data_IF_825851942700
#
_entry.id   IF_825851942700
#
_cell.length_a   1.000
_cell.length_b   1.000
_cell.length_c   1.000
_cell.angle_alpha   90.00
_cell.angle_beta   90.00
_cell.angle_gamma   90.00
#
_symmetry.space_group_name_H-M   'P 1'
#
loop_
_entity.id
_entity.type
_entity.pdbx_description
1 polymer ?
#
# COMPACT_ATOMS: atom_id res chain seq x y z
N UNK A 1 66.62 37.37 -20.87
CA UNK A 1 66.38 38.33 -21.71
C UNK A 1 65.11 37.05 -22.20
N UNK A 2 63.91 37.65 -21.47
CA UNK A 2 63.32 39.25 -22.63
C UNK A 2 62.87 38.93 -23.92
N UNK A 3 62.11 38.84 -24.32
CA UNK A 3 60.75 40.55 -23.89
C UNK A 3 59.35 40.31 -24.70
N UNK A 4 58.59 41.01 -23.72
CA UNK A 4 57.58 42.19 -24.07
C UNK A 4 56.85 41.87 -25.35
N UNK A 5 55.55 42.00 -25.89
CA UNK A 5 54.89 43.05 -25.27
C UNK A 5 53.51 42.57 -25.80
N UNK A 6 52.34 43.39 -25.35
CA UNK A 6 50.98 43.66 -25.92
C UNK A 6 50.42 43.65 -27.14
N UNK A 7 49.08 43.93 -27.39
CA UNK A 7 47.63 44.42 -26.58
C UNK A 7 46.91 43.13 -26.21
N UNK A 8 45.30 43.56 -26.47
CA UNK A 8 44.52 44.85 -26.49
C UNK A 8 43.10 44.31 -25.64
N UNK A 9 42.81 45.30 -25.48
CA UNK A 9 41.32 45.79 -24.80
C UNK A 9 39.85 45.33 -25.55
N UNK A 10 38.62 44.74 -24.38
CA UNK A 10 37.13 44.83 -24.96
C UNK A 10 36.13 44.69 -24.28
N UNK A 11 36.35 45.46 -22.98
CA UNK A 11 34.91 45.37 -22.07
C UNK A 11 33.55 44.47 -22.07
N UNK A 12 33.89 43.64 -20.76
CA UNK A 12 31.83 43.86 -20.52
C UNK A 12 31.91 44.37 -18.47
N UNK A 13 30.98 44.73 -18.53
CA UNK A 13 30.79 45.66 -16.89
C UNK A 13 29.75 44.57 -15.94
N UNK A 14 30.00 44.78 -15.33
CA UNK A 14 28.83 44.29 -13.84
C UNK A 14 29.69 44.78 -12.75
N UNK A 15 28.98 46.09 -11.96
CA UNK A 15 29.16 46.43 -11.15
C UNK A 15 29.14 45.95 -9.43
N UNK A 16 29.56 45.62 -8.41
CA UNK A 16 29.50 45.19 -6.93
C UNK A 16 29.46 46.10 -6.20
N UNK A 17 28.45 45.30 -5.15
CA UNK A 17 28.44 45.95 -3.70
C UNK A 17 27.82 47.69 -3.32
N UNK A 18 27.49 48.09 -2.38
CA UNK A 18 27.65 47.43 -0.97
C UNK A 18 26.36 47.22 -0.47
N UNK A 19 26.69 46.59 0.93
CA UNK A 19 26.02 46.06 2.12
C UNK A 19 25.31 47.48 2.92
N UNK A 20 24.23 47.34 3.24
CA UNK A 20 24.29 48.12 4.43
C UNK A 20 23.21 47.87 5.11
N UNK A 21 23.46 47.66 6.73
CA UNK A 21 22.38 47.04 7.95
C UNK A 21 21.50 48.03 8.64
N UNK A 22 20.38 47.48 8.97
CA UNK A 22 19.37 48.44 9.64
C UNK A 22 18.46 47.41 10.99
N UNK A 23 18.21 48.34 11.92
CA UNK A 23 17.93 47.82 13.40
C UNK A 23 16.31 46.80 12.94
N UNK A 24 16.57 45.91 13.78
CA UNK A 24 15.28 45.56 14.62
C UNK A 24 14.44 46.58 15.36
N UNK A 25 12.95 46.87 15.24
CA UNK A 25 12.10 47.67 16.40
C UNK A 25 10.94 47.39 15.89
N UNK A 26 9.48 47.42 17.14
CA UNK A 26 8.65 47.04 17.22
C UNK A 26 7.66 47.12 16.39
N UNK A 27 6.65 46.37 16.12
CA UNK A 27 5.29 46.24 16.27
C UNK A 27 4.38 47.54 15.65
N UNK A 28 3.30 47.24 14.69
CA UNK A 28 2.12 47.66 14.91
C UNK A 28 1.49 46.27 13.98
N UNK A 29 -0.27 46.08 14.88
CA UNK A 29 -0.88 44.92 14.69
C UNK A 29 -2.15 45.51 13.68
N UNK A 30 -2.15 46.26 12.64
CA UNK A 30 -3.08 46.63 12.01
C UNK A 30 -4.27 45.87 11.40
N UNK A 31 -4.66 44.94 12.21
CA UNK A 31 -5.73 44.15 12.32
C UNK A 31 -7.55 44.43 11.63
N UNK A 32 -7.44 44.77 10.18
CA UNK A 32 -7.64 44.92 9.10
C UNK A 32 -9.10 44.35 9.41
N UNK A 33 -10.59 44.71 10.45
CA UNK A 33 -11.26 44.56 10.93
C UNK A 33 -12.50 44.18 9.64
N UNK A 34 -12.31 43.05 9.09
CA UNK A 34 -13.27 43.21 7.79
C UNK A 34 -14.51 42.61 8.60
N UNK A 35 -15.76 43.47 7.95
CA UNK A 35 -17.17 43.03 9.36
C UNK A 35 -17.53 41.54 8.77
N UNK A 36 -18.23 40.95 9.33
CA UNK A 36 -19.20 39.74 9.17
C UNK A 36 -19.40 39.25 8.06
N UNK A 37 -20.47 40.16 7.25
CA UNK A 37 -21.25 40.10 6.14
C UNK A 37 -20.65 40.15 4.86
N UNK A 38 -19.67 40.51 4.85
CA UNK A 38 -18.04 40.52 3.54
C UNK A 38 -17.22 39.43 3.66
N UNK A 39 -17.22 38.49 4.97
CA UNK A 39 -16.20 37.41 4.24
C UNK A 39 -16.73 36.51 3.17
N UNK A 40 -15.94 36.04 2.27
CA UNK A 40 -16.73 34.94 1.61
C UNK A 40 -16.84 33.99 2.26
N UNK A 41 -18.12 33.32 1.98
CA UNK A 41 -18.56 31.94 2.43
C UNK A 41 -17.14 30.60 2.67
N UNK A 42 -16.68 30.50 3.29
CA UNK A 42 -16.24 29.26 3.17
C UNK A 42 -16.53 28.19 2.86
N UNK A 43 -17.89 28.10 2.90
CA UNK A 43 -18.95 26.68 2.37
C UNK A 43 -18.94 27.44 1.22
N UNK A 44 -18.91 28.18 0.29
CA UNK A 44 -19.29 28.28 -1.42
C UNK A 44 -18.39 27.91 -1.52
N UNK A 45 -16.45 28.19 -1.36
CA UNK A 45 -15.87 27.68 -2.46
C UNK A 45 -15.77 25.64 -1.61
N UNK A 46 -16.80 25.11 -1.15
CA UNK A 46 -16.92 23.71 -1.24
C UNK A 46 -17.93 23.24 -2.09
N UNK A 47 -18.00 23.89 -2.74
CA UNK A 47 -19.45 23.25 -3.86
C UNK A 47 -19.03 23.13 -5.34
N UNK A 48 -17.57 23.91 -5.36
CA UNK A 48 -17.14 23.84 -7.01
C UNK A 48 -16.21 22.47 -6.64
N UNK A 49 -16.32 21.98 -7.89
CA UNK A 49 -15.85 20.51 -7.95
C UNK A 49 -14.61 20.66 -8.52
N UNK A 50 -14.51 21.91 -9.28
CA UNK A 50 -13.28 21.65 -10.20
C UNK A 50 -12.37 22.79 -9.16
N UNK A 51 -12.66 23.02 -8.33
CA UNK A 51 -11.62 23.69 -7.03
C UNK A 51 -10.71 22.77 -6.24
N UNK A 52 -9.62 23.43 -6.24
CA UNK A 52 -8.72 22.21 -5.54
C UNK A 52 -8.45 21.51 -4.59
N UNK A 53 -9.01 22.67 -3.36
CA UNK A 53 -9.64 22.35 -2.20
C UNK A 53 -10.74 21.20 -2.09
N UNK A 54 -11.76 21.10 -3.06
CA UNK A 54 -12.91 20.61 -2.97
C UNK A 54 -12.10 19.46 -3.75
N UNK A 55 -11.49 18.45 -4.89
CA UNK A 55 -10.85 17.50 -5.16
C UNK A 55 -9.78 16.96 -4.40
N UNK A 56 -8.84 17.93 -2.99
CA UNK A 56 -8.07 17.72 -2.25
C UNK A 56 -9.09 17.08 -0.77
N UNK A 57 -10.13 17.53 -0.66
CA UNK A 57 -10.90 17.05 0.48
C UNK A 57 -11.70 15.98 0.53
N UNK A 58 -12.10 15.91 -1.21
CA UNK A 58 -12.84 14.76 -1.53
C UNK A 58 -11.54 13.24 -1.28
N UNK A 59 -10.51 13.82 -1.71
CA UNK A 59 -9.25 12.82 -1.90
C UNK A 59 -9.03 12.07 -0.26
N UNK A 60 -9.06 13.22 0.62
CA UNK A 60 -8.85 12.80 2.20
C UNK A 60 -10.27 11.81 2.78
N UNK A 61 -11.28 11.96 2.21
CA UNK A 61 -11.91 11.45 2.45
C UNK A 61 -12.14 10.00 1.88
N UNK A 62 -11.89 9.70 0.72
CA UNK A 62 -11.58 8.81 0.27
C UNK A 62 -10.40 7.80 0.86
N UNK A 63 -9.37 8.48 1.19
CA UNK A 63 -8.17 8.04 1.60
C UNK A 63 -8.71 7.46 2.84
N UNK A 64 -9.33 7.89 3.92
CA UNK A 64 -9.82 7.61 5.09
C UNK A 64 -11.20 6.12 4.83
N UNK A 65 -11.78 6.62 3.88
CA UNK A 65 -12.93 5.65 3.55
C UNK A 65 -12.23 4.49 3.11
N UNK A 66 -11.33 4.63 2.41
CA UNK A 66 -10.19 3.12 1.96
C UNK A 66 -9.78 2.44 2.69
N UNK A 67 -8.89 3.14 3.76
CA UNK A 67 -8.05 2.77 5.14
C UNK A 67 -9.26 1.76 6.04
N UNK A 68 -10.39 2.44 6.53
CA UNK A 68 -11.54 2.13 7.70
C UNK A 68 -12.04 0.82 7.23
N UNK A 69 -12.01 0.57 5.70
CA UNK A 69 -12.96 -0.41 5.50
C UNK A 69 -11.88 -1.69 5.28
N UNK A 70 -10.35 -1.53 5.19
CA UNK A 70 -9.42 -2.11 4.72
C UNK A 70 -9.34 -2.96 6.03
N UNK A 71 -8.86 -2.11 7.20
CA UNK A 71 -8.49 -2.44 8.51
C UNK A 71 -9.46 -3.56 8.97
N UNK A 72 -10.86 -3.27 8.76
CA UNK A 72 -11.67 -4.29 9.16
C UNK A 72 -11.83 -5.63 8.64
N UNK A 73 -11.41 -5.68 7.49
CA UNK A 73 -11.00 -6.97 7.01
C UNK A 73 -10.96 -8.28 8.15
N UNK A 74 -11.90 -9.09 8.02
CA UNK A 74 -11.81 -10.39 8.24
C UNK A 74 -12.99 -11.70 7.64
N UNK A 75 -12.85 -12.68 7.96
CA UNK A 75 -12.86 -13.90 7.52
C UNK A 75 -14.75 -13.86 7.08
N UNK A 76 -15.33 -12.99 7.68
CA UNK A 76 -16.75 -13.46 8.02
C UNK A 76 -17.93 -12.06 7.30
N UNK A 77 -16.43 -10.67 7.44
CA UNK A 77 -17.24 -9.67 6.78
C UNK A 77 -16.80 -9.40 5.25
N UNK A 78 -15.63 -9.82 4.89
CA UNK A 78 -15.09 -9.85 3.65
C UNK A 78 -16.26 -9.55 2.42
N UNK A 79 -16.74 -10.16 2.09
CA UNK A 79 -17.75 -10.46 0.80
C UNK A 79 -18.51 -8.71 0.72
N UNK A 80 -18.95 -8.36 2.02
CA UNK A 80 -19.50 -7.57 2.24
C UNK A 80 -17.94 -6.11 2.26
N UNK A 81 -17.06 -5.63 3.03
CA UNK A 81 -16.10 -4.79 2.51
C UNK A 81 -15.91 -4.90 1.50
N UNK A 82 -15.64 -6.05 0.24
CA UNK A 82 -15.24 -5.65 -0.37
C UNK A 82 -16.60 -5.41 -1.73
N UNK A 83 -17.94 -5.53 -1.46
CA UNK A 83 -18.91 -4.68 -2.10
C UNK A 83 -18.89 -2.94 -1.74
N UNK A 84 -18.17 -2.53 -0.43
CA UNK A 84 -18.49 -1.14 0.06
C UNK A 84 -17.25 -0.87 -0.70
N UNK A 85 -15.49 -1.43 -0.98
CA UNK A 85 -14.85 -0.86 -0.96
C UNK A 85 -14.53 -0.69 -2.89
N UNK A 86 -15.38 -1.59 -3.32
CA UNK A 86 -15.88 -1.38 -5.04
C UNK A 86 -16.71 -0.33 -5.35
N UNK A 87 -17.64 0.30 -4.42
CA UNK A 87 -18.42 1.25 -4.15
C UNK A 87 -17.80 3.13 -4.57
N UNK A 88 -16.83 2.42 -3.90
CA UNK A 88 -16.07 3.53 -3.94
C UNK A 88 -14.68 4.14 -4.83
N UNK A 89 -14.47 5.11 -6.05
CA UNK A 89 -13.42 5.08 -7.23
C UNK A 89 -12.13 4.85 -7.10
N UNK A 90 -11.80 3.48 -6.97
CA UNK A 90 -10.87 2.81 -6.65
C UNK A 90 -10.10 3.08 -7.70
N UNK A 91 -10.50 3.55 -9.26
CA UNK A 91 -9.59 3.72 -10.29
C UNK A 91 -8.94 5.31 -9.57
N UNK A 92 -9.38 6.23 -8.96
CA UNK A 92 -8.81 7.58 -8.23
C UNK A 92 -7.70 7.03 -7.14
N UNK A 93 -8.61 6.60 -6.48
CA UNK A 93 -7.54 5.54 -5.20
C UNK A 93 -7.13 4.53 -5.41
N UNK A 94 -6.58 4.18 -6.38
CA UNK A 94 -5.56 3.19 -6.83
C UNK A 94 -4.28 2.97 -5.87
N UNK A 95 -3.54 4.01 -5.84
CA UNK A 95 -2.63 4.17 -5.30
C UNK A 95 -2.71 3.56 -3.19
N UNK A 96 -3.65 4.58 -3.03
CA UNK A 96 -4.21 4.46 -1.68
C UNK A 96 -4.82 3.35 -1.31
N UNK A 97 -5.37 2.23 -2.00
CA UNK A 97 -6.12 1.32 -1.52
C UNK A 97 -4.92 -0.19 -1.79
N UNK A 98 -4.16 -0.21 -2.88
CA UNK A 98 -2.62 -0.78 -3.06
C UNK A 98 -1.80 -0.67 -1.70
N UNK A 99 -1.33 0.67 -1.21
CA UNK A 99 -0.92 1.01 -0.31
C UNK A 99 -1.32 0.44 1.22
N UNK A 100 -2.51 0.34 1.37
CA UNK A 100 -3.75 0.13 2.36
C UNK A 100 -3.88 -0.77 2.53
N UNK A 101 -3.98 -2.09 1.67
CA UNK A 101 -4.18 -3.22 1.45
C UNK A 101 -2.85 -4.36 1.83
N UNK A 102 -1.85 -3.47 1.42
CA UNK A 102 -0.29 -3.89 2.00
C UNK A 102 0.23 -3.41 3.68
N UNK A 103 -0.54 -2.19 4.43
CA UNK A 103 -0.11 -1.86 5.49
C UNK A 103 -0.94 -2.70 6.10
N UNK A 104 -2.31 -3.26 6.05
CA UNK A 104 -2.94 -4.01 7.06
C UNK A 104 -2.83 -5.28 7.11
N UNK A 105 -1.79 -6.06 5.36
CA UNK A 105 -1.67 -7.52 5.57
C UNK A 105 -0.12 -7.62 6.40
N UNK A 106 0.60 -6.00 6.18
CA UNK A 106 1.81 -6.26 7.20
C UNK A 106 1.69 -5.86 8.71
N UNK A 107 0.32 -5.52 8.90
CA UNK A 107 -0.04 -5.46 10.33
C UNK A 107 -0.44 -6.73 10.75
N UNK A 108 -1.39 -7.28 10.03
CA UNK A 108 -1.77 -8.70 10.27
C UNK A 108 -1.43 -9.85 9.77
N UNK A 109 -0.22 -10.35 9.29
CA UNK A 109 0.27 -11.07 8.97
C UNK A 109 -0.56 -12.72 8.40
N UNK A 110 -1.26 -12.82 10.04
CA UNK A 110 -1.96 -14.23 9.69
C UNK A 110 -3.40 -14.06 8.79
N UNK A 111 -3.52 -13.01 8.38
CA UNK A 111 -4.82 -12.54 7.84
C UNK A 111 -4.49 -12.86 6.19
N UNK A 112 -2.89 -12.41 5.97
CA UNK A 112 -2.67 -12.41 4.07
C UNK A 112 -3.34 -13.50 3.37
N UNK A 113 -3.95 -14.17 3.88
CA UNK A 113 -5.19 -15.21 2.64
C UNK A 113 -6.33 -14.56 3.13
N UNK A 114 -7.35 -13.29 3.47
CA UNK A 114 -8.26 -12.63 3.13
C UNK A 114 -7.82 -11.80 2.47
N UNK A 115 -6.34 -10.68 2.61
CA UNK A 115 -5.66 -10.03 1.73
C UNK A 115 -6.02 -10.55 0.40
N UNK A 116 -5.15 -12.08 0.10
CA UNK A 116 -5.34 -12.31 -1.39
C UNK A 116 -6.44 -12.41 -1.70
N UNK A 117 -7.48 -13.04 -1.20
CA UNK A 117 -8.97 -13.02 -1.57
C UNK A 117 -9.71 -11.71 -2.01
N UNK A 118 -9.42 -10.80 -1.14
CA UNK A 118 -9.77 -9.20 -1.63
C UNK A 118 -9.08 -9.05 -3.02
N UNK A 119 -7.63 -9.06 -3.10
CA UNK A 119 -7.19 -8.75 -4.48
C UNK A 119 -7.44 -9.79 -5.16
N UNK A 120 -8.08 -10.68 -5.64
CA UNK A 120 -8.39 -12.31 -6.01
C UNK A 120 -9.76 -11.72 -6.72
N UNK A 121 -11.11 -10.50 -6.29
CA UNK A 121 -12.27 -10.08 -6.81
C UNK A 121 -11.73 -8.63 -7.72
N UNK A 122 -10.81 -8.15 -6.75
CA UNK A 122 -10.35 -6.97 -7.31
C UNK A 122 -9.29 -7.40 -8.47
N UNK A 123 -9.22 -8.10 -8.87
CA UNK A 123 -8.44 -8.36 -10.19
C UNK A 123 -9.35 -8.72 -11.30
N UNK A 124 -10.95 -9.52 -10.89
CA UNK A 124 -11.49 -9.89 -11.69
C UNK A 124 -12.10 -8.48 -12.21
N UNK A 125 -12.83 -7.53 -11.35
CA UNK A 125 -12.75 -6.34 -11.53
C UNK A 125 -11.97 -5.59 -12.34
N UNK A 126 -11.23 -5.07 -11.38
CA UNK A 126 -10.12 -4.19 -12.13
C UNK A 126 -8.05 -4.63 -12.12
N UNK A 127 -8.29 -5.65 -13.01
CA UNK A 127 -6.70 -6.16 -13.26
C UNK A 127 -5.56 -5.11 -13.12
N UNK A 128 -5.57 -3.62 -13.19
CA UNK A 128 -4.28 -2.80 -13.02
C UNK A 128 -4.30 -2.83 -11.87
N UNK A 129 -5.14 -2.66 -11.02
CA UNK A 129 -5.24 -2.36 -9.92
C UNK A 129 -4.04 -3.25 -8.64
N UNK A 130 -4.80 -4.55 -9.23
CA UNK A 130 -3.98 -5.96 -8.83
C UNK A 130 -2.86 -6.25 -9.23
N UNK A 131 -2.48 -5.48 -10.34
CA UNK A 131 -1.20 -5.77 -10.37
C UNK A 131 -0.46 -4.26 -10.11
N UNK A 132 -0.90 -3.68 -10.01
CA UNK A 132 -0.08 -2.41 -9.45
C UNK A 132 0.64 -2.98 -7.83
N UNK A 133 -0.83 -3.28 -6.94
CA UNK A 133 -0.39 -4.25 -6.01
C UNK A 133 0.53 -5.24 -5.81
N UNK A 134 0.98 -6.40 -6.80
CA UNK A 134 1.72 -7.33 -6.88
C UNK A 134 3.05 -6.98 -7.54
N UNK A 135 3.26 -5.46 -8.09
CA UNK A 135 4.34 -5.09 -8.15
C UNK A 135 4.75 -4.45 -6.98
N UNK A 136 4.34 -3.66 -6.05
CA UNK A 136 4.56 -3.06 -4.97
C UNK A 136 4.55 -4.32 -3.86
N UNK A 137 4.34 -5.01 -3.44
CA UNK A 137 4.30 -6.60 -2.64
C UNK A 137 5.99 -6.90 -3.37
N UNK A 138 6.07 -7.36 -4.21
CA UNK A 138 7.36 -7.89 -5.03
C UNK A 138 8.71 -6.65 -4.43
N UNK A 139 8.45 -5.32 -4.73
CA UNK A 139 9.41 -4.38 -4.82
C UNK A 139 10.03 -4.14 -3.39
N UNK A 140 8.39 -4.48 -2.70
CA UNK A 140 8.85 -4.17 -0.86
C UNK A 140 9.72 -5.48 -0.27
N UNK A 141 9.50 -6.51 -0.55
CA UNK A 141 10.21 -8.06 -0.68
C UNK A 141 11.56 -7.30 -1.42
N UNK A 142 11.82 -7.33 -2.61
CA UNK A 142 13.50 -6.75 -2.60
C UNK A 142 13.86 -5.90 -1.53
N UNK A 143 13.25 -4.83 -1.56
CA UNK A 143 13.78 -4.05 -0.51
C UNK A 143 14.01 -4.38 0.80
N UNK A 144 13.19 -5.50 1.60
CA UNK A 144 13.69 -5.67 2.94
C UNK A 144 14.69 -6.93 2.77
N UNK A 145 14.24 -7.69 1.71
CA UNK A 145 15.71 -8.91 1.55
C UNK A 145 16.94 -8.14 1.43
N UNK A 146 17.05 -7.04 0.42
CA UNK A 146 18.34 -6.67 0.61
C UNK A 146 18.57 -6.00 1.54
N UNK A 147 17.96 -5.18 2.72
CA UNK A 147 18.26 -4.49 3.76
C UNK A 147 18.18 -5.70 4.97
N UNK A 148 18.22 -6.82 4.84
CA UNK A 148 18.05 -7.89 6.07
C UNK A 148 16.85 -7.13 6.98
N UNK A 149 16.28 -7.37 6.25
CA UNK A 149 14.85 -6.93 7.42
C UNK A 149 13.65 -7.58 7.53
N UNK A 150 14.72 -8.71 8.18
CA UNK A 150 13.88 -10.35 8.40
C UNK A 150 12.58 -10.60 8.56
N UNK A 151 11.91 -10.22 9.18
CA UNK A 151 10.42 -10.03 9.82
C UNK A 151 9.39 -9.85 8.43
N UNK A 152 9.82 -8.07 7.93
CA UNK A 152 9.44 -7.63 6.84
C UNK A 152 9.32 -8.78 5.86
N UNK A 153 10.51 -9.49 5.25
CA UNK A 153 10.86 -9.94 4.32
C UNK A 153 9.93 -11.45 4.23
N UNK A 154 9.94 -11.81 5.58
CA UNK A 154 9.03 -12.98 5.97
C UNK A 154 7.24 -12.80 5.56
N UNK A 155 6.92 -11.54 5.76
CA UNK A 155 5.73 -11.06 5.86
C UNK A 155 5.61 -10.87 4.22
N UNK A 156 6.48 -10.34 3.58
CA UNK A 156 5.94 -9.69 2.17
C UNK A 156 6.20 -10.69 1.23
N UNK A 157 6.78 -12.12 1.50
CA UNK A 157 6.89 -13.17 0.90
C UNK A 157 5.96 -14.70 1.12
N UNK A 158 5.14 -14.32 1.83
CA UNK A 158 3.93 -14.90 2.24
C UNK A 158 2.80 -14.18 1.28
N UNK A 159 2.67 -13.20 1.33
CA UNK A 159 1.81 -12.24 0.63
C UNK A 159 1.59 -12.46 -0.67
N UNK A 160 3.46 -12.71 -1.30
CA UNK A 160 4.02 -13.37 -3.10
C UNK A 160 2.97 -14.28 -2.98
N UNK A 161 3.01 -15.45 -1.84
CA UNK A 161 3.01 -16.81 -1.47
C UNK A 161 1.25 -17.18 -2.04
N UNK A 162 0.21 -16.05 -1.55
CA UNK A 162 -0.51 -16.66 -1.21
C UNK A 162 -1.89 -15.79 -2.71
N UNK A 163 -0.54 -14.32 -3.23
CA UNK A 163 -1.21 -14.07 -4.90
C UNK A 163 -0.81 -14.98 -5.57
N UNK A 164 0.11 -15.92 -5.53
CA UNK A 164 0.13 -16.67 -6.70
C UNK A 164 -0.94 -17.71 -6.29
N UNK A 165 -0.80 -18.41 -5.32
CA UNK A 165 -1.92 -19.78 -4.90
C UNK A 165 -3.19 -18.92 -5.55
N UNK A 166 -4.02 -18.29 -5.10
CA UNK A 166 -5.02 -17.32 -6.28
C UNK A 166 -5.21 -16.59 -7.70
N UNK A 167 -3.99 -17.75 -7.85
CA UNK A 167 -3.74 -17.44 -9.87
C UNK A 167 -3.44 -15.96 -10.03
N UNK A 168 -3.21 -14.66 -9.09
CA UNK A 168 -3.26 -13.49 -9.51
C UNK A 168 -1.86 -12.95 -9.89
N UNK A 169 -0.85 -13.92 -8.98
CA UNK A 169 0.73 -13.54 -10.23
C UNK A 169 0.98 -15.25 -10.60
N UNK A 170 1.61 -15.41 -12.23
CA UNK A 170 2.33 -16.35 -12.48
C UNK A 170 3.71 -16.60 -11.62
N UNK A 171 3.26 -17.94 -11.59
CA UNK A 171 4.68 -18.71 -10.71
C UNK A 171 5.96 -18.59 -11.15
N UNK A 172 6.27 -18.47 -12.14
CA UNK A 172 7.24 -17.88 -12.86
C UNK A 172 8.20 -17.33 -11.69
N UNK A 173 7.47 -15.85 -11.41
CA UNK A 173 7.95 -15.35 -10.00
C UNK A 173 8.40 -15.64 -8.72
N UNK A 174 7.74 -16.82 -8.08
CA UNK A 174 8.17 -18.06 -7.03
C UNK A 174 9.09 -19.10 -7.01
N UNK A 175 9.88 -19.53 -8.44
CA UNK A 175 10.44 -20.48 -9.24
C UNK A 175 11.75 -19.10 -8.80
N UNK A 176 11.47 -17.79 -9.50
CA UNK A 176 13.12 -17.14 -9.43
C UNK A 176 12.96 -16.17 -8.28
N UNK A 177 11.95 -16.45 -7.12
CA UNK A 177 12.48 -15.90 -6.02
C UNK A 177 12.76 -17.26 -5.32
N UNK A 178 12.79 -18.56 -5.16
CA UNK A 178 13.55 -19.62 -5.24
C UNK A 178 14.95 -19.94 -5.48
N UNK A 179 14.79 -19.37 -6.75
CA UNK A 179 16.26 -19.62 -7.35
C UNK A 179 16.97 -18.30 -6.55
N UNK A 180 16.87 -17.15 -6.36
CA UNK A 180 17.74 -16.30 -5.77
C UNK A 180 17.73 -16.35 -4.12
N UNK A 181 17.03 -17.16 -3.64
CA UNK A 181 16.76 -17.28 -2.46
C UNK A 181 18.45 -19.14 -2.29
N UNK A 182 18.18 -19.56 -3.12
CA UNK A 182 19.00 -21.23 -3.27
C UNK A 182 20.35 -20.99 -3.96
N UNK A 183 20.27 -19.87 -4.37
CA UNK A 183 22.02 -19.42 -4.95
C UNK A 183 22.89 -18.42 -4.32
N UNK A 184 22.21 -17.69 -3.37
CA UNK A 184 22.20 -17.46 -1.73
C UNK A 184 22.62 -17.81 -0.80
N UNK A 185 22.98 -19.21 -0.99
CA UNK A 185 23.01 -20.08 0.50
C UNK A 185 23.51 -19.43 1.96
N UNK A 186 22.80 -19.17 2.32
CA UNK A 186 22.56 -18.76 4.20
C UNK A 186 21.64 -19.14 4.97
N UNK A 187 21.68 -19.52 6.39
CA UNK A 187 20.72 -19.83 7.45
C UNK A 187 19.81 -19.52 7.25
N UNK A 188 19.57 -18.03 6.68
CA UNK A 188 18.00 -17.36 6.91
C UNK A 188 17.66 -17.51 5.33
N UNK A 189 18.27 -17.17 4.40
CA UNK A 189 17.69 -17.57 3.03
C UNK A 189 16.81 -18.94 2.82
N UNK A 190 17.42 -19.99 3.49
CA UNK A 190 17.12 -20.79 3.38
C UNK A 190 15.47 -21.52 3.99
N UNK A 191 15.72 -20.90 5.17
CA UNK A 191 14.48 -20.67 6.10
C UNK A 191 13.63 -19.99 5.75
N UNK A 192 13.94 -19.01 5.08
CA UNK A 192 13.00 -18.01 3.72
C UNK A 192 12.21 -18.69 2.73
N UNK A 193 13.08 -19.88 2.05
CA UNK A 193 12.76 -20.45 0.77
C UNK A 193 12.18 -21.85 1.22
N UNK A 194 12.27 -22.75 2.37
CA UNK A 194 11.26 -23.37 3.40
C UNK A 194 9.94 -22.49 3.49
N UNK A 195 9.95 -21.78 3.93
CA UNK A 195 8.81 -21.37 4.39
C UNK A 195 7.69 -20.79 3.46
N UNK A 196 8.30 -20.31 2.17
CA UNK A 196 7.52 -19.76 0.98
C UNK A 196 7.38 -21.24 0.19
N UNK A 197 8.15 -21.75 0.25
CA UNK A 197 7.60 -23.57 -0.65
C UNK A 197 6.58 -24.10 0.66
N UNK A 198 6.53 -23.47 1.86
CA UNK A 198 5.29 -24.20 3.00
C UNK A 198 4.17 -23.35 2.28
N UNK A 199 3.96 -21.72 2.20
CA UNK A 199 3.25 -20.77 1.78
C UNK A 199 2.05 -21.34 0.57
N UNK A 200 3.60 -21.83 -0.90
CA UNK A 200 2.41 -21.96 -1.87
C UNK A 200 2.37 -23.09 -2.75
N UNK A 201 3.69 -24.41 -2.11
CA UNK A 201 3.97 -25.40 -2.94
C UNK A 201 3.24 -26.56 -2.92
N UNK A 202 1.71 -26.02 -2.76
CA UNK A 202 0.55 -26.62 -3.10
C UNK A 202 -0.07 -26.47 -4.62
N UNK A 203 0.55 -24.98 -4.84
CA UNK A 203 -0.05 -24.53 -5.88
C UNK A 203 1.04 -25.04 -6.70
N UNK A 204 2.28 -24.57 -6.98
CA UNK A 204 3.84 -25.07 -7.63
C UNK A 204 3.38 -26.73 -7.87
N UNK A 205 3.21 -27.42 -6.91
CA UNK A 205 3.23 -29.39 -7.15
C UNK A 205 2.01 -29.09 -8.21
N UNK A 206 0.50 -28.30 -8.40
CA UNK A 206 -0.70 -28.39 -9.10
C UNK A 206 -0.11 -27.69 -10.81
N UNK A 207 0.58 -26.67 -10.69
CA UNK A 207 0.67 -26.12 -12.18
C UNK A 207 1.90 -26.52 -12.69
N UNK A 208 3.81 -26.59 -11.79
CA UNK A 208 4.60 -27.14 -12.63
C UNK A 208 5.25 -28.01 -11.41
N UNK A 209 5.10 -29.59 -11.47
CA UNK A 209 6.02 -30.19 -10.45
C UNK A 209 6.92 -30.49 -10.85
N UNK A 210 7.71 -30.53 -12.45
CA UNK A 210 9.05 -30.48 -12.51
C UNK A 210 9.71 -29.30 -12.03
N UNK A 211 9.58 -28.48 -11.98
CA UNK A 211 10.76 -26.97 -11.72
C UNK A 211 10.34 -27.72 -10.01
N UNK A 212 9.36 -27.97 -9.57
CA UNK A 212 9.40 -27.63 -8.40
C UNK A 212 10.54 -28.89 -7.91
N UNK A 213 10.63 -29.70 -8.58
CA UNK A 213 11.65 -30.91 -8.57
C UNK A 213 12.84 -30.57 -8.69
N UNK A 214 13.02 -29.71 -9.46
CA UNK A 214 14.30 -28.73 -9.61
C UNK A 214 14.66 -28.07 -7.91
N UNK A 215 13.59 -27.44 -7.57
CA UNK A 215 13.70 -26.67 -6.64
C UNK A 215 14.14 -27.86 -5.25
N UNK A 216 13.82 -28.98 -5.35
CA UNK A 216 13.59 -29.52 -3.80
C UNK A 216 14.88 -30.85 -4.15
N UNK A 217 15.91 -30.58 -5.35
CA UNK A 217 16.71 -31.45 -5.64
C UNK A 217 18.08 -30.20 -5.12
N UNK A 218 17.66 -29.06 -5.30
CA UNK A 218 19.17 -27.71 -4.34
C UNK A 218 18.67 -27.38 -3.11
N UNK A 219 17.39 -27.96 -2.96
CA UNK A 219 17.06 -28.27 -0.72
C UNK A 219 18.50 -29.94 -0.43
N UNK A 220 17.80 -30.97 -1.54
CA UNK A 220 18.78 -31.88 -0.83
C UNK A 220 20.31 -31.96 -0.86
N UNK A 221 20.84 -31.01 -1.96
CA UNK A 221 22.03 -30.84 -2.11
C UNK A 221 23.03 -30.12 -0.94
N UNK A 222 21.68 -29.48 -0.14
CA UNK A 222 22.02 -28.54 1.21
C UNK A 222 21.89 -29.75 2.39
N UNK A 223 21.80 -30.61 2.59
CA UNK A 223 21.45 -31.51 3.27
C UNK A 223 23.13 -32.12 3.70
N UNK A 224 24.07 -32.80 2.51
CA UNK A 224 25.34 -33.55 2.77
C UNK A 224 26.69 -32.29 2.75
N UNK A 225 25.47 -30.75 2.82
CA UNK A 225 26.17 -29.54 2.84
C UNK A 225 26.88 -29.32 4.36
N UNK A 226 28.09 -28.75 4.60
CA UNK A 226 28.13 -28.25 6.08
C UNK A 226 28.22 -26.39 6.18
N UNK A 227 27.17 -26.19 5.24
CA UNK A 227 27.21 -24.95 5.33
C UNK A 227 25.62 -24.41 5.77
N UNK A 228 25.12 -25.00 6.57
CA UNK A 228 23.43 -25.11 6.92
C UNK A 228 23.84 -25.70 8.67
N UNK A 229 23.05 -25.31 9.19
CA UNK A 229 22.88 -26.09 10.55
C UNK A 229 21.88 -26.76 10.77
N UNK A 230 22.21 -27.93 11.74
CA UNK A 230 21.22 -28.96 12.14
C UNK A 230 19.86 -28.52 12.52
N UNK A 231 19.76 -27.36 12.73
CA UNK A 231 17.98 -26.78 12.80
C UNK A 231 17.57 -26.77 11.35
N UNK A 232 18.58 -25.93 10.44
CA UNK A 232 18.03 -25.84 9.04
C UNK A 232 18.22 -27.51 8.36
N UNK A 233 18.77 -28.36 8.41
CA UNK A 233 18.22 -29.54 8.46
C UNK A 233 16.95 -30.36 8.76
N UNK A 234 16.94 -30.09 10.04
CA UNK A 234 15.62 -30.84 10.30
C UNK A 234 14.14 -30.06 9.60
N UNK A 235 14.45 -28.76 9.14
CA UNK A 235 13.41 -28.24 8.59
C UNK A 235 13.15 -28.16 7.19
N UNK A 236 14.52 -28.80 6.18
CA UNK A 236 14.34 -29.37 4.85
C UNK A 236 13.58 -30.39 5.02
N UNK A 237 13.88 -31.82 6.29
CA UNK A 237 13.56 -32.92 6.46
C UNK A 237 12.27 -32.79 6.35
N UNK A 238 11.63 -32.15 7.01
CA UNK A 238 9.71 -31.80 8.02
C UNK A 238 9.24 -30.82 6.19
N UNK A 239 9.80 -30.27 5.55
CA UNK A 239 9.48 -29.99 3.82
C UNK A 239 9.40 -30.94 3.31
N UNK A 240 10.15 -32.18 3.43
CA UNK A 240 10.26 -33.52 2.23
C UNK A 240 8.61 -33.94 2.85
N UNK A 241 8.48 -34.15 4.18
CA UNK A 241 7.38 -34.78 4.89
C UNK A 241 6.26 -33.85 4.45
N UNK A 242 6.10 -33.06 4.24
CA UNK A 242 4.85 -32.05 4.04
C UNK A 242 4.96 -32.33 2.04
N UNK A 243 5.92 -31.80 1.24
CA UNK A 243 5.61 -32.59 -0.03
C UNK A 243 5.74 -33.92 -0.27
N UNK A 244 5.88 -35.02 0.86
CA UNK A 244 5.10 -36.63 0.38
C UNK A 244 3.79 -36.50 1.03
N UNK A 245 3.46 -35.84 1.44
CA UNK A 245 1.51 -35.67 1.66
C UNK A 245 0.89 -34.43 1.04
N UNK A 246 1.75 -34.20 -0.37
CA UNK A 246 0.93 -33.19 -0.74
C UNK A 246 0.53 -31.62 -0.02
N UNK A 247 1.41 -31.38 0.85
CA UNK A 247 1.14 -30.38 1.48
C UNK A 247 -0.09 -29.65 2.04
N UNK A 248 -0.64 -31.23 2.72
CA UNK A 248 -2.24 -30.97 3.02
C UNK A 248 -2.30 -30.01 3.84
N UNK A 249 -1.74 -29.82 4.66
CA UNK A 249 -1.44 -28.48 5.82
C UNK A 249 -1.30 -27.40 5.44
N UNK A 250 -0.69 -26.94 3.94
CA UNK A 250 -1.29 -25.63 3.66
C UNK A 250 -1.82 -25.98 2.48
N UNK A 251 -3.22 -26.06 2.76
CA UNK A 251 -4.19 -25.43 1.21
C UNK A 251 -3.60 -24.21 0.50
N UNK A 252 -4.51 -24.58 -0.56
CA UNK A 252 -3.82 -23.47 -1.74
C UNK A 252 -4.61 -22.33 -1.14
N UNK A 253 -6.07 -22.35 -1.38
CA UNK A 253 -7.01 -21.76 -0.61
C UNK A 253 -7.86 -21.92 0.57
N UNK A 254 -8.17 -21.48 1.31
CA UNK A 254 -8.50 -21.97 2.59
C UNK A 254 -10.12 -21.76 2.15
N UNK A 255 -11.05 -22.74 3.28
CA UNK A 255 -12.48 -22.56 2.55
C UNK A 255 -13.16 -21.52 2.98
N UNK A 256 -13.91 -20.92 2.18
CA UNK A 256 -14.54 -20.08 2.54
C UNK A 256 -14.02 -18.54 1.26
N UNK A 257 -12.66 -19.12 0.80
CA UNK A 257 -11.63 -17.61 0.42
C UNK A 257 -11.84 -17.81 -0.79
N UNK A 258 -12.29 -18.98 -1.56
CA UNK A 258 -12.65 -18.98 -3.11
C UNK A 258 -14.05 -18.04 -3.29
N UNK A 259 -13.53 -16.52 -3.48
CA UNK A 259 -14.42 -16.12 -3.90
C UNK A 259 -14.79 -15.65 -5.66
N UNK A 260 -13.38 -16.24 -6.49
CA UNK A 260 -13.67 -15.75 -7.93
C UNK A 260 -13.78 -17.30 -8.58
N UNK A 261 -14.18 -17.72 -9.56
CA UNK A 261 -13.51 -18.15 -10.41
C UNK A 261 -12.05 -18.21 -11.24
N UNK A 262 -11.27 -18.80 -11.53
CA UNK A 262 -10.19 -18.99 -11.74
C UNK A 262 -9.65 -18.53 -13.20
N UNK A 263 -10.35 -18.74 -13.95
CA UNK A 263 -11.15 -18.03 -15.45
C UNK A 263 -11.58 -16.75 -15.63
N UNK A 264 -12.30 -15.87 -14.83
CA UNK A 264 -12.64 -14.55 -14.87
C UNK A 264 -10.91 -13.87 -14.27
N UNK A 265 -9.84 -14.49 -13.81
CA UNK A 265 -8.88 -13.78 -13.15
C UNK A 265 -8.13 -13.54 -14.40
N UNK A 266 -7.52 -12.26 -14.36
CA UNK A 266 -6.37 -12.03 -14.96
C UNK A 266 -4.97 -12.32 -14.56
N UNK A 267 -4.37 -13.45 -14.82
CA UNK A 267 -2.86 -13.80 -13.81
C UNK A 267 -1.60 -12.80 -14.29
N UNK A 268 -1.08 -11.94 -13.83
CA UNK A 268 0.22 -11.21 -14.12
C UNK A 268 0.88 -12.04 -14.38
N UNK A 269 2.34 -11.62 -15.73
CA UNK A 269 3.43 -12.53 -15.55
C UNK A 269 4.52 -11.22 -15.10
N UNK A 270 4.84 -11.18 -14.32
CA UNK A 270 6.13 -10.38 -13.92
C UNK A 270 7.41 -11.08 -13.31
N UNK A 271 8.57 -10.41 -13.55
CA UNK A 271 9.87 -10.79 -13.49
C UNK A 271 10.64 -10.27 -12.09
N UNK A 272 11.05 -11.02 -11.34
CA UNK A 272 11.90 -10.79 -10.06
C UNK A 272 13.01 -9.70 -10.43
N UNK A 273 14.13 -10.07 -11.65
CA UNK A 273 14.99 -8.71 -12.06
C UNK A 273 14.35 -7.51 -12.72
N UNK A 274 13.70 -7.58 -14.07
CA UNK A 274 12.90 -6.65 -14.67
C UNK A 274 11.60 -6.22 -14.37
N UNK A 275 11.24 -6.11 -12.94
CA UNK A 275 10.48 -5.51 -12.05
C UNK A 275 10.22 -3.62 -12.71
N UNK A 276 8.38 -4.05 -12.91
CA UNK A 276 8.24 -2.42 -13.56
C UNK A 276 8.08 -1.62 -12.14
N UNK A 277 8.28 -0.34 -12.44
CA UNK A 277 7.76 0.83 -10.88
C UNK A 277 6.81 0.22 -10.16
N UNK A 278 6.97 0.76 -8.65
CA UNK A 278 5.69 0.74 -8.49
C UNK A 278 5.07 1.83 -8.34
N UNK A 279 4.92 2.57 -8.81
CA UNK A 279 4.53 3.99 -9.22
C UNK A 279 3.83 4.28 -7.57
N UNK A 280 4.68 4.78 -6.83
CA UNK A 280 4.25 5.58 -5.58
C UNK A 280 3.93 6.77 -5.54
N UNK A 281 3.67 7.82 -6.55
CA UNK A 281 3.08 8.65 -6.63
C UNK A 281 1.63 8.84 -6.86
N UNK A 282 0.88 7.76 -6.67
CA UNK A 282 -0.79 7.23 -6.91
C UNK A 282 -0.92 7.43 -5.17
N UNK A 283 0.34 7.46 -4.57
CA UNK A 283 -0.43 7.46 -2.70
C UNK A 283 -0.47 8.87 -2.30
N UNK A 284 -0.45 9.84 -3.28
CA UNK A 284 -0.91 11.21 -2.80
C UNK A 284 -1.79 12.39 -3.49
N UNK A 285 -2.19 13.29 -3.14
CA UNK A 285 -3.33 13.77 -4.04
C UNK A 285 -2.82 14.38 -4.97
N UNK A 286 -3.32 14.36 -6.21
CA UNK A 286 -3.66 14.83 -7.74
C UNK A 286 -4.44 15.71 -8.01
N UNK A 287 -4.89 16.77 -8.62
CA UNK A 287 -5.30 17.57 -9.18
C UNK A 287 -6.39 17.14 -10.38
N UNK A 288 -6.88 16.86 -10.90
CA UNK A 288 -7.55 16.36 -12.52
C UNK A 288 -8.69 17.15 -12.50
N UNK A 289 -8.61 18.16 -14.16
CA UNK A 289 -9.10 18.74 -14.66
C UNK A 289 -10.48 18.10 -15.05
N UNK A 290 -10.63 17.23 -14.85
CA UNK A 290 -11.84 16.12 -15.77
C UNK A 290 -12.37 15.02 -14.73
N UNK A 291 -12.75 15.92 -13.58
CA UNK A 291 -13.03 14.84 -11.92
C UNK A 291 -14.27 14.08 -12.24
N UNK A 292 -15.31 15.63 -12.86
CA UNK A 292 -16.92 15.00 -12.70
C UNK A 292 -17.15 14.29 -13.38
N UNK A 293 -16.42 14.44 -14.80
CA UNK A 293 -16.74 13.15 -15.94
C UNK A 293 -16.15 11.60 -15.16
N UNK A 294 -14.81 11.63 -14.46
CA UNK A 294 -14.35 10.77 -14.37
C UNK A 294 -14.87 9.86 -12.84
N UNK A 295 -15.68 10.57 -12.17
CA UNK A 295 -16.41 10.00 -10.93
C UNK A 295 -17.82 9.33 -11.70
N UNK A 296 -18.08 10.39 -12.79
CA UNK A 296 -19.71 9.72 -13.60
C UNK A 296 -19.12 8.38 -14.03
N UNK A 297 -18.05 8.59 -14.79
CA UNK A 297 -17.31 7.15 -15.55
C UNK A 297 -17.36 5.63 -14.52
N UNK A 298 -16.74 6.48 -13.29
CA UNK A 298 -16.44 5.19 -12.51
C UNK A 298 -18.28 4.92 -12.23
N UNK A 299 -19.10 5.44 -11.60
CA UNK A 299 -20.42 5.45 -11.23
C UNK A 299 -20.95 4.37 -12.12
N UNK A 300 -20.81 4.43 -13.68
CA UNK A 300 -21.44 3.49 -14.76
C UNK A 300 -20.47 2.38 -14.94
N UNK A 301 -18.85 2.13 -14.41
CA UNK A 301 -18.65 0.88 -14.69
C UNK A 301 -18.61 0.18 -13.34
N UNK A 302 -18.97 0.62 -12.36
CA UNK A 302 -19.29 0.47 -10.92
C UNK A 302 -20.65 -0.64 -11.28
N UNK A 303 -22.00 0.22 -11.84
CA UNK A 303 -22.88 -0.76 -11.89
C UNK A 303 -22.92 -1.73 -13.22
N UNK A 304 -22.26 -1.48 -14.06
CA UNK A 304 -22.08 -2.54 -15.27
C UNK A 304 -21.30 -3.68 -14.17
N UNK A 305 -20.34 -3.60 -13.90
CA UNK A 305 -19.27 -4.53 -13.56
C UNK A 305 -19.79 -5.42 -12.27
N UNK A 306 -21.19 -4.72 -11.16
CA UNK A 306 -20.94 -5.30 -10.14
C UNK A 306 -22.88 -5.89 -10.02
N UNK A 307 -23.51 -6.03 -11.03
CA UNK A 307 -25.05 -6.14 -11.23
C UNK A 307 -25.99 -5.54 -10.18
N UNK A 308 -25.55 -4.71 -9.24
CA UNK A 308 -26.32 -4.49 -7.90
C UNK A 308 -27.51 -3.56 -8.33
N UNK A 309 -28.63 -3.60 -7.92
CA UNK A 309 -29.98 -3.19 -7.92
C UNK A 309 -30.23 -2.08 -7.31
N UNK A 310 -28.90 -2.06 -6.08
CA UNK A 310 -29.35 -1.61 -4.50
C UNK A 310 -29.01 -0.10 -5.06
N UNK A 311 -29.35 1.50 -3.93
CA UNK A 311 -29.09 2.53 -4.43
C UNK A 311 -27.44 3.10 -4.71
N UNK A 312 -27.11 3.42 -5.51
CA UNK A 312 -25.62 4.12 -5.27
C UNK A 312 -26.05 5.18 -4.24
N UNK A 313 -25.23 4.99 -2.90
CA UNK A 313 -25.06 6.45 -2.40
C UNK A 313 -25.17 7.76 -3.24
N UNK A 314 -25.53 8.69 -2.40
CA UNK A 314 -25.24 9.68 -3.71
C UNK A 314 -24.09 10.74 -2.99
N UNK A 315 -23.18 11.29 -3.74
CA UNK A 315 -22.15 11.85 -3.99
C UNK A 315 -21.56 12.12 -2.62
N UNK A 316 -20.27 12.31 -1.94
CA UNK A 316 -19.80 12.53 -0.50
C UNK A 316 -20.41 13.24 0.33
N UNK A 317 -21.03 13.63 1.13
CA UNK A 317 -21.52 14.97 2.17
C UNK A 317 -20.59 15.51 3.05
N UNK A 318 -20.05 16.28 1.99
CA UNK A 318 -18.68 16.65 2.80
C UNK A 318 -19.08 17.71 4.50
N UNK A 319 -20.64 17.76 4.44
CA UNK A 319 -21.05 18.44 5.85
C UNK A 319 -21.32 17.31 6.91
N UNK A 320 -21.28 16.23 6.64
CA UNK A 320 -21.34 15.18 7.81
C UNK A 320 -20.17 14.87 8.67
N UNK A 321 -19.06 14.91 7.72
CA UNK A 321 -17.20 14.09 8.18
C UNK A 321 -17.26 15.84 8.87
N UNK A 322 -17.40 17.24 8.89
CA UNK A 322 -16.77 18.46 9.27
C UNK A 322 -17.30 18.17 10.75
N UNK A 323 -18.91 18.24 11.01
CA UNK A 323 -18.87 17.92 12.51
C UNK A 323 -18.26 16.89 12.91
N UNK A 324 -17.86 15.75 12.37
CA UNK A 324 -16.99 14.82 13.66
C UNK A 324 -15.53 15.33 13.56
N UNK A 325 -15.23 15.97 12.67
CA UNK A 325 -13.47 17.04 12.55
C UNK A 325 -13.60 18.08 13.72
N UNK A 326 -15.25 18.95 13.60
CA UNK A 326 -15.03 19.96 15.03
C UNK A 326 -15.24 18.98 16.15
N UNK A 327 -16.42 18.21 16.13
CA UNK A 327 -16.57 17.25 17.62
C UNK A 327 -15.16 16.95 18.40
N UNK A 328 -14.52 16.51 17.67
CA UNK A 328 -13.29 15.56 18.02
C UNK A 328 -11.79 16.85 18.23
N UNK A 329 -12.40 18.52 17.92
CA UNK A 329 -11.60 19.29 18.41
C UNK A 329 -12.07 19.82 19.67
N UNK A 330 -13.38 19.80 20.12
CA UNK A 330 -14.01 20.16 21.06
C UNK A 330 -14.23 19.94 22.47
N UNK A 331 -13.90 18.25 21.99
CA UNK A 331 -13.34 17.51 23.04
C UNK A 331 -12.48 17.81 24.22
N UNK A 332 -11.31 18.22 23.72
CA UNK A 332 -10.01 18.26 24.49
C UNK A 332 -10.11 19.79 25.34
N UNK A 333 -10.65 20.65 24.85
CA UNK A 333 -10.95 21.77 25.56
C UNK A 333 -11.97 22.10 27.01
N UNK A 334 -12.77 20.70 27.62
CA UNK A 334 -13.27 20.87 28.65
C UNK A 334 -13.61 20.19 29.61
N UNK A 335 -11.93 19.84 29.56
CA UNK A 335 -11.75 19.03 30.64
C UNK A 335 -11.44 19.97 32.17
N UNK A 336 -11.08 21.09 32.23
CA UNK A 336 -10.43 22.16 33.04
C UNK A 336 -11.51 23.40 33.67
N UNK A 337 -12.73 23.14 34.50
CA UNK A 337 -13.71 24.62 35.10
C UNK A 337 -14.59 23.37 35.63
N UNK A 338 -14.22 22.45 37.15
CA UNK A 338 -15.47 22.24 37.94
C UNK A 338 -14.41 21.73 39.23
N UNK A 339 -14.37 22.96 39.91
CA UNK A 339 -13.88 22.23 41.18
C UNK A 339 -13.74 23.30 42.19
N UNK A 340 -14.81 23.55 43.13
CA UNK A 340 -14.74 25.00 43.91
C UNK A 340 -14.92 24.65 45.80
N UNK A 341 -13.73 25.05 46.14
CA UNK A 341 -13.86 26.23 47.45
C UNK A 341 -14.54 24.95 49.23
N UNK A 342 -14.06 25.60 49.82
CA UNK A 342 -14.27 25.64 51.53
C UNK A 342 -12.74 24.61 51.88
N UNK A 343 -12.42 25.08 52.93
CA UNK A 343 -12.66 26.57 53.36
C UNK A 343 -11.92 26.55 55.27
N UNK A 344 -12.11 27.56 55.64
CA UNK A 344 -10.48 28.03 56.68
C UNK A 344 -10.82 27.51 57.65
N UNK A 345 -9.93 27.17 58.34
CA UNK A 345 -9.90 28.05 60.06
C UNK A 345 -8.05 27.86 60.66
N UNK A 346 -7.82 28.61 61.69
CA UNK A 346 -7.11 28.90 62.18
C UNK A 346 -7.09 28.40 64.02
N UNK A 347 -6.01 27.76 64.41
CA UNK A 347 -5.73 27.10 65.76
C UNK A 347 -5.55 26.01 65.84
#
# INVERSE_FOLDING_TARGET
MSNSNVVTESSRTSNSSPSETISAAAADNDQLDIPPAKRPHKEDSLTDKFSFEYQHLAWGALKQSINDLVEQVNASNLPTIIRQILQHNIIRGRGILANSIIEAQFASPNNTNLYAALVSVVNTKFPQISLLICKRVIHSYREYFVADERKKTFIAIKFIAHLVNQKILHEKIAFEILDVLLRNISSDSVKLAIYFLQECGQKLLQVNPHELDCQFSKLNDLLDGLLITERTKNMIENLFAERRDQFKSHPIIQSGLKLVDENDQKTHILEYIHLCEPERILDDFQYDPHYEANEETYIKLSKIKFNDTGHSQHPFNLSQQQNQQLDNSTTDLNLSSSGSSVGEKEN
#
